data_IF_786048603706
#
_entry.id   IF_786048603706
#
_cell.length_a   1.000
_cell.length_b   1.000
_cell.length_c   1.000
_cell.angle_alpha   90.00
_cell.angle_beta   90.00
_cell.angle_gamma   90.00
#
_symmetry.space_group_name_H-M   'P 1'
#
loop_
_entity.id
_entity.type
_entity.pdbx_description
1 polymer ?
#
# COMPACT_ATOMS: atom_id res chain seq x y z
N UNK A 1 -9.41 -12.14 2.13
CA UNK A 1 -10.28 -10.99 1.41
C UNK A 1 -11.68 -10.90 1.48
N UNK A 2 -12.17 -11.70 0.92
CA UNK A 2 -13.86 -11.75 0.78
C UNK A 2 -14.46 -11.80 1.78
N UNK A 3 -14.15 -11.86 2.86
CA UNK A 3 -14.58 -12.44 4.29
C UNK A 3 -14.89 -11.43 4.86
N UNK A 4 -13.47 -10.68 4.12
CA UNK A 4 -13.29 -9.22 5.16
C UNK A 4 -13.65 -8.12 3.89
N UNK A 5 -14.08 -7.96 3.50
CA UNK A 5 -15.06 -7.23 2.29
C UNK A 5 -16.38 -7.22 2.30
N UNK A 6 -16.74 -8.70 2.89
CA UNK A 6 -18.21 -8.73 3.53
C UNK A 6 -17.87 -8.13 4.65
N UNK A 7 -17.37 -8.42 5.52
CA UNK A 7 -17.22 -7.53 7.19
C UNK A 7 -17.52 -6.05 6.91
N UNK A 8 -16.93 -5.52 5.87
CA UNK A 8 -16.43 -3.63 5.20
C UNK A 8 -15.23 -3.49 6.15
N UNK A 9 -14.27 -4.32 5.55
CA UNK A 9 -13.12 -4.36 6.45
C UNK A 9 -11.74 -3.79 5.65
N UNK A 10 -12.38 -4.05 4.04
CA UNK A 10 -11.29 -3.87 2.84
C UNK A 10 -12.45 -3.28 2.27
N UNK A 11 -11.86 -2.27 1.12
CA UNK A 11 -12.72 -2.09 -0.07
C UNK A 11 -11.73 -2.44 -1.17
N UNK A 12 -12.90 -2.46 -2.37
CA UNK A 12 -11.97 -2.67 -3.77
C UNK A 12 -11.61 -1.32 -4.62
N UNK A 13 -10.37 -1.07 -4.85
CA UNK A 13 -9.76 0.15 -5.54
C UNK A 13 -11.03 -0.25 -7.08
N UNK A 14 -10.66 -1.04 -7.25
CA UNK A 14 -11.63 -1.18 -9.02
C UNK A 14 -12.86 -2.75 -8.95
N UNK A 15 -13.63 -2.23 -9.18
CA UNK A 15 -14.53 -3.16 -10.38
C UNK A 15 -14.68 -3.24 -11.32
N UNK A 16 -14.06 -4.31 -12.43
CA UNK A 16 -14.12 -4.78 -13.12
C UNK A 16 -15.03 -5.71 -13.83
N UNK A 17 -15.59 -5.57 -15.14
CA UNK A 17 -16.77 -5.89 -15.60
C UNK A 17 -15.69 -7.38 -16.39
N UNK A 18 -15.97 -8.31 -16.59
CA UNK A 18 -15.37 -9.55 -17.53
C UNK A 18 -16.29 -9.60 -18.94
N UNK A 19 -15.38 -9.28 -20.05
CA UNK A 19 -16.73 -8.99 -21.27
C UNK A 19 -16.18 -10.76 -21.53
N UNK A 20 -17.10 -11.68 -21.99
CA UNK A 20 -17.28 -12.78 -22.70
C UNK A 20 -16.46 -12.70 -24.12
N UNK A 21 -15.46 -13.57 -24.29
CA UNK A 21 -15.22 -13.93 -25.10
C UNK A 21 -16.12 -15.11 -26.27
N UNK A 22 -15.72 -14.49 -27.50
CA UNK A 22 -17.00 -15.23 -28.27
C UNK A 22 -15.99 -16.50 -28.89
N UNK A 23 -16.45 -17.83 -28.90
CA UNK A 23 -15.84 -18.88 -29.69
C UNK A 23 -16.68 -19.48 -30.46
N UNK A 24 -16.21 -20.12 -31.48
CA UNK A 24 -16.85 -20.63 -32.38
C UNK A 24 -15.75 -22.57 -32.44
N UNK A 25 -16.58 -23.37 -32.43
CA UNK A 25 -16.42 -24.77 -32.64
C UNK A 25 -16.37 -25.08 -34.08
N UNK A 26 -15.23 -25.12 -34.33
CA UNK A 26 -14.17 -25.66 -36.16
C UNK A 26 -13.91 -27.10 -35.83
N UNK A 27 -14.53 -28.22 -37.09
CA UNK A 27 -14.16 -29.60 -37.14
C UNK A 27 -12.93 -29.78 -38.01
N UNK A 28 -11.72 -29.62 -37.50
CA UNK A 28 -9.88 -29.33 -38.58
C UNK A 28 -8.91 -30.64 -38.39
N UNK A 29 -8.36 -30.47 -38.62
CA UNK A 29 -7.01 -31.92 -38.08
C UNK A 29 -5.95 -30.91 -37.54
N UNK A 30 -6.38 -30.63 -36.54
CA UNK A 30 -5.35 -29.91 -35.43
C UNK A 30 -4.17 -31.44 -34.81
N UNK A 31 -2.98 -31.02 -35.05
CA UNK A 31 -1.94 -32.12 -34.81
C UNK A 31 -2.15 -33.54 -35.08
N UNK A 32 -2.76 -33.56 -36.37
CA UNK A 32 -1.73 -34.91 -37.18
C UNK A 32 -4.16 -35.85 -36.58
N UNK A 33 -5.01 -35.02 -36.00
CA UNK A 33 -5.82 -35.72 -35.19
C UNK A 33 -6.85 -34.58 -36.05
N UNK A 34 -7.78 -35.64 -36.59
CA UNK A 34 -9.14 -34.80 -36.81
C UNK A 34 -9.86 -34.58 -35.60
N UNK A 35 -10.30 -33.19 -34.88
CA UNK A 35 -10.95 -32.84 -33.79
C UNK A 35 -11.94 -31.70 -33.71
N UNK A 36 -12.36 -31.38 -33.05
CA UNK A 36 -13.26 -30.31 -32.78
C UNK A 36 -12.06 -29.57 -31.58
N UNK A 37 -12.23 -28.22 -32.19
CA UNK A 37 -11.40 -26.78 -31.45
C UNK A 37 -12.14 -26.24 -31.52
N UNK A 38 -11.57 -25.11 -30.63
CA UNK A 38 -12.27 -23.87 -30.87
C UNK A 38 -11.04 -22.68 -30.83
N UNK A 39 -12.00 -21.96 -31.61
CA UNK A 39 -11.24 -20.62 -32.14
C UNK A 39 -11.92 -19.06 -32.03
N UNK A 40 -11.43 -17.97 -31.77
CA UNK A 40 -11.95 -16.89 -31.65
C UNK A 40 -13.06 -16.60 -32.58
N UNK A 41 -14.22 -16.20 -32.19
CA UNK A 41 -15.43 -15.89 -33.57
C UNK A 41 -14.62 -14.24 -34.57
N UNK A 42 -14.74 -15.10 -35.68
CA UNK A 42 -14.33 -13.95 -36.96
C UNK A 42 -12.89 -14.51 -37.35
N UNK A 43 -12.18 -15.31 -36.85
CA UNK A 43 -10.79 -16.18 -37.07
C UNK A 43 -11.09 -17.12 -37.90
N UNK A 44 -12.26 -18.22 -38.27
CA UNK A 44 -12.32 -19.13 -38.44
C UNK A 44 -11.70 -19.35 -40.04
N UNK A 45 -12.11 -18.27 -41.07
CA UNK A 45 -11.25 -18.37 -42.05
C UNK A 45 -9.53 -18.53 -42.18
N UNK A 46 -9.36 -18.30 -40.88
CA UNK A 46 -7.30 -18.49 -40.95
C UNK A 46 -7.14 -19.82 -40.41
N UNK A 47 -8.34 -21.50 -40.50
CA UNK A 47 -7.92 -22.33 -39.88
C UNK A 47 -8.84 -23.30 -40.89
N UNK A 48 -8.10 -24.04 -41.84
CA UNK A 48 -8.86 -24.95 -42.64
C UNK A 48 -9.93 -25.85 -41.72
N UNK A 49 -10.93 -26.17 -42.06
CA UNK A 49 -11.75 -26.49 -41.59
C UNK A 49 -13.01 -26.93 -42.28
N UNK A 50 -13.80 -28.16 -41.89
CA UNK A 50 -14.47 -29.34 -42.61
C UNK A 50 -15.73 -29.09 -42.27
N UNK A 51 -16.25 -28.65 -40.62
CA UNK A 51 -17.20 -28.54 -40.16
C UNK A 51 -17.31 -27.15 -39.18
N UNK A 52 -18.67 -26.63 -38.91
CA UNK A 52 -18.26 -25.62 -38.27
C UNK A 52 -19.87 -25.12 -37.16
N UNK A 53 -19.60 -25.15 -35.88
CA UNK A 53 -21.00 -25.39 -35.36
C UNK A 53 -21.62 -23.57 -35.81
N UNK A 54 -22.63 -23.44 -36.01
CA UNK A 54 -23.22 -22.07 -36.13
C UNK A 54 -23.31 -20.89 -34.93
N UNK A 55 -23.91 -21.60 -33.44
CA UNK A 55 -24.27 -21.07 -32.30
C UNK A 55 -22.42 -20.84 -31.85
N UNK A 56 -22.41 -19.34 -31.34
CA UNK A 56 -21.04 -19.24 -30.33
C UNK A 56 -21.47 -19.42 -28.43
N UNK A 57 -19.74 -19.64 -28.68
CA UNK A 57 -19.84 -20.60 -26.95
C UNK A 57 -19.03 -18.85 -26.68
N UNK A 58 -18.90 -18.95 -25.32
CA UNK A 58 -18.26 -17.98 -24.74
C UNK A 58 -17.72 -18.74 -23.75
N UNK A 59 -16.18 -17.93 -23.58
CA UNK A 59 -15.14 -18.42 -22.42
C UNK A 59 -15.51 -17.83 -21.28
N UNK A 60 -14.94 -18.29 -19.89
CA UNK A 60 -15.36 -18.10 -18.75
C UNK A 60 -14.16 -17.27 -18.20
N UNK A 61 -12.75 -17.34 -19.21
CA UNK A 61 -11.30 -16.82 -18.37
C UNK A 61 -10.53 -16.16 -18.80
N UNK A 62 -10.97 -15.56 -19.93
CA UNK A 62 -10.27 -14.21 -20.82
C UNK A 62 -10.09 -12.88 -20.18
N UNK A 63 -9.03 -12.77 -19.30
CA UNK A 63 -8.67 -11.14 -18.77
C UNK A 63 -8.04 -10.86 -20.31
N UNK A 64 -8.11 -9.71 -21.47
CA UNK A 64 -7.76 -9.33 -22.40
C UNK A 64 -7.73 -7.79 -22.30
N UNK A 65 -7.67 -7.81 -21.00
CA UNK A 65 -7.86 -5.73 -20.96
C UNK A 65 -7.06 -5.13 -20.01
N UNK A 66 -5.48 -4.97 -19.72
CA UNK A 66 -4.64 -4.45 -19.22
C UNK A 66 -3.33 -4.00 -19.11
N UNK A 67 -3.31 -3.14 -20.51
CA UNK A 67 -2.21 -2.03 -20.76
C UNK A 67 -2.70 -0.56 -19.81
N UNK A 68 -2.01 0.20 -20.13
CA UNK A 68 -2.04 1.73 -18.65
C UNK A 68 -3.37 2.19 -19.51
N UNK A 69 -3.99 2.19 -20.46
CA UNK A 69 -5.85 2.57 -20.87
C UNK A 69 -6.45 2.65 -20.33
N UNK A 70 -6.90 2.33 -18.58
CA UNK A 70 -7.80 2.40 -17.58
C UNK A 70 -8.75 3.57 -18.24
N UNK A 71 -8.40 4.59 -18.41
CA UNK A 71 -9.20 6.00 -18.27
C UNK A 71 -9.81 5.57 -19.84
N UNK A 72 -9.53 5.66 -20.53
CA UNK A 72 -10.26 5.16 -22.34
C UNK A 72 -11.88 4.00 -21.96
N UNK A 73 -11.30 3.13 -20.66
CA UNK A 73 -11.92 1.48 -20.71
C UNK A 73 -13.14 1.88 -19.62
N UNK A 74 -13.13 3.02 -18.97
CA UNK A 74 -13.86 3.59 -17.87
C UNK A 74 -14.88 4.51 -18.59
N UNK A 75 -14.72 5.23 -19.98
CA UNK A 75 -15.31 6.11 -20.94
C UNK A 75 -16.28 5.16 -21.64
N UNK A 76 -16.23 3.82 -21.66
CA UNK A 76 -16.74 2.41 -22.15
C UNK A 76 -17.30 1.67 -21.21
N UNK A 77 -17.32 2.12 -19.79
CA UNK A 77 -18.53 1.73 -18.87
C UNK A 77 -18.05 0.40 -18.66
N UNK A 78 -16.83 -0.37 -18.80
CA UNK A 78 -16.19 -1.31 -18.72
C UNK A 78 -15.68 -1.58 -17.31
N UNK A 79 -15.08 -0.39 -15.69
CA UNK A 79 -15.14 -0.55 -14.79
C UNK A 79 -15.89 0.80 -14.42
N UNK A 80 -15.79 0.26 -12.89
CA UNK A 80 -16.42 1.16 -11.92
C UNK A 80 -15.69 1.10 -10.51
N UNK A 81 -15.81 2.31 -9.79
CA UNK A 81 -14.80 2.18 -8.63
C UNK A 81 -16.42 2.47 -7.27
N UNK A 82 -15.72 1.28 -6.88
CA UNK A 82 -16.61 0.39 -5.81
C UNK A 82 -15.96 0.76 -4.30
N UNK A 83 -14.96 1.96 -3.93
CA UNK A 83 -14.65 2.25 -2.88
C UNK A 83 -15.41 3.08 -1.84
N UNK A 84 -16.50 3.00 -2.39
CA UNK A 84 -17.72 3.93 -1.03
C UNK A 84 -18.87 2.99 -1.46
N UNK A 85 -19.40 1.86 -2.02
CA UNK A 85 -20.08 1.15 -1.87
C UNK A 85 -20.40 -0.20 -1.32
N UNK A 86 -21.33 -0.33 -0.65
CA UNK A 86 -21.91 -1.97 0.31
C UNK A 86 -21.23 -2.97 -0.49
N UNK A 87 -20.77 -3.75 0.27
CA UNK A 87 -19.94 -5.56 -0.23
C UNK A 87 -21.23 -6.30 -1.10
N UNK A 88 -20.99 -6.30 -2.21
CA UNK A 88 -21.47 -6.91 -3.57
C UNK A 88 -20.97 -8.65 -3.28
N UNK A 89 -22.00 -9.19 -3.12
CA UNK A 89 -21.76 -11.00 -3.14
C UNK A 89 -20.98 -10.88 -4.49
N UNK A 90 -19.99 -12.00 -4.18
CA UNK A 90 -19.07 -12.65 -5.86
C UNK A 90 -20.34 -13.56 -6.15
N UNK A 91 -20.78 -13.14 -7.42
CA UNK A 91 -21.70 -13.62 -7.94
C UNK A 91 -20.35 -15.27 -8.10
N UNK A 92 -20.79 -16.29 -7.57
CA UNK A 92 -19.96 -17.29 -8.11
C UNK A 92 -19.46 -17.27 -9.71
N UNK A 93 -18.97 -17.79 -10.12
CA UNK A 93 -18.23 -17.61 -11.55
C UNK A 93 -18.90 -19.12 -11.38
N UNK A 94 -19.57 -19.76 -12.60
CA UNK A 94 -19.64 -21.08 -12.90
C UNK A 94 -18.47 -21.36 -13.72
N UNK A 95 -17.49 -22.45 -12.90
CA UNK A 95 -15.91 -22.95 -13.88
C UNK A 95 -15.90 -24.16 -14.52
N UNK A 96 -17.44 -23.80 -15.14
CA UNK A 96 -17.75 -24.89 -15.96
C UNK A 96 -17.40 -24.37 -17.76
N UNK A 97 -16.13 -24.69 -18.41
CA UNK A 97 -15.48 -24.69 -19.75
C UNK A 97 -16.49 -23.44 -20.18
N UNK A 98 -17.04 -23.94 -21.60
CA UNK A 98 -17.54 -23.34 -22.32
C UNK A 98 -19.16 -23.36 -22.34
N UNK A 99 -19.43 -21.69 -22.08
CA UNK A 99 -20.83 -21.71 -22.29
C UNK A 99 -21.94 -21.50 -23.43
N UNK A 100 -23.38 -21.76 -24.11
CA UNK A 100 -23.40 -21.19 -24.68
C UNK A 100 -24.80 -20.00 -24.30
N UNK A 101 -24.91 -19.58 -23.33
CA UNK A 101 -25.95 -18.66 -23.12
C UNK A 101 -25.15 -17.46 -22.31
N UNK A 102 -25.20 -16.46 -23.61
CA UNK A 102 -24.30 -14.52 -22.83
C UNK A 102 -24.82 -14.32 -21.36
N UNK A 103 -25.94 -14.81 -21.57
CA UNK A 103 -26.80 -13.93 -19.90
C UNK A 103 -25.91 -14.74 -18.97
N UNK A 104 -25.52 -15.58 -18.95
CA UNK A 104 -24.72 -16.16 -17.58
C UNK A 104 -23.83 -15.20 -17.40
N UNK A 105 -23.07 -14.80 -18.25
CA UNK A 105 -21.60 -13.83 -18.50
C UNK A 105 -22.12 -12.26 -17.85
N UNK A 106 -23.17 -11.80 -18.06
CA UNK A 106 -24.20 -10.73 -17.97
C UNK A 106 -23.48 -10.36 -16.46
N UNK A 107 -22.63 -9.23 -15.91
CA UNK A 107 -22.58 -8.68 -14.82
C UNK A 107 -21.35 -9.74 -14.00
N UNK A 108 -20.82 -10.80 -14.57
CA UNK A 108 -19.27 -11.18 -14.23
C UNK A 108 -18.50 -10.52 -13.80
N UNK A 109 -17.79 -10.27 -12.71
CA UNK A 109 -16.65 -8.91 -12.45
C UNK A 109 -15.74 -9.52 -11.55
N UNK A 110 -14.57 -8.82 -11.93
CA UNK A 110 -13.42 -8.59 -10.73
C UNK A 110 -13.48 -7.99 -9.97
N UNK A 111 -12.89 -7.99 -8.35
CA UNK A 111 -13.00 -6.86 -7.62
C UNK A 111 -11.33 -7.16 -7.27
N UNK A 112 -10.39 -5.93 -7.92
CA UNK A 112 -8.99 -4.90 -7.47
C UNK A 112 -9.12 -4.26 -6.58
N UNK A 113 -7.94 -4.90 -5.09
CA UNK A 113 -7.81 -4.15 -4.14
C UNK A 113 -6.67 -2.93 -4.45
N UNK A 114 -7.41 -2.12 -3.60
CA UNK A 114 -5.93 -0.91 -3.61
C UNK A 114 -4.18 -1.60 -3.06
N UNK A 115 -3.20 -1.99 -3.80
CA UNK A 115 -2.65 -1.96 -2.93
C UNK A 115 -1.74 -1.47 -2.05
N UNK A 116 -2.27 -0.56 -1.49
CA UNK A 116 -2.27 0.58 -0.04
C UNK A 116 -3.16 -0.31 1.11
N UNK A 117 -4.32 -1.04 0.61
CA UNK A 117 -4.86 -2.13 1.45
C UNK A 117 -4.60 -3.50 1.94
N UNK A 118 -2.87 -3.34 1.48
CA UNK A 118 -1.87 -4.68 2.17
C UNK A 118 -1.72 -4.34 3.63
N UNK A 119 -1.54 -2.80 3.62
CA UNK A 119 -1.62 -2.23 5.16
C UNK A 119 -2.94 -2.81 6.17
N UNK A 120 -4.03 -2.50 5.54
CA UNK A 120 -5.01 -3.09 6.28
C UNK A 120 -5.08 -4.70 6.26
N UNK A 121 -4.97 -5.41 5.36
CA UNK A 121 -4.55 -6.99 5.53
C UNK A 121 -3.83 -7.12 6.23
N UNK A 122 -2.54 -6.85 6.56
CA UNK A 122 -1.58 -6.74 8.05
C UNK A 122 -1.98 -6.60 9.07
N UNK A 123 -3.12 -5.54 9.42
CA UNK A 123 -3.81 -5.23 10.72
C UNK A 123 -4.59 -6.49 10.87
N UNK A 124 -5.31 -6.53 9.61
CA UNK A 124 -6.27 -7.74 9.91
C UNK A 124 -5.91 -9.26 10.29
N UNK A 125 -4.69 -9.89 9.61
CA UNK A 125 -3.87 -11.03 10.32
C UNK A 125 -3.42 -10.87 11.48
N UNK A 126 -2.97 -9.61 11.82
CA UNK A 126 -2.10 -9.61 13.65
C UNK A 126 -3.50 -9.79 14.18
N UNK A 127 -4.74 -8.97 14.28
CA UNK A 127 -5.71 -8.80 15.37
C UNK A 127 -6.52 -9.99 15.34
N UNK A 128 -6.78 -11.14 14.25
CA UNK A 128 -6.74 -12.68 13.61
C UNK A 128 -5.87 -13.60 14.76
N UNK A 129 -4.56 -13.00 14.84
CA UNK A 129 -4.03 -14.18 15.94
C UNK A 129 -3.93 -13.57 16.94
N UNK A 130 -4.07 -12.37 17.31
CA UNK A 130 -4.64 -12.15 18.89
C UNK A 130 -6.22 -12.79 19.13
N UNK A 131 -6.79 -13.03 18.63
CA UNK A 131 -8.64 -13.04 18.76
C UNK A 131 -7.93 -14.72 18.79
N UNK A 132 -7.27 -15.43 18.30
CA UNK A 132 -6.91 -16.49 17.98
C UNK A 132 -6.02 -16.94 19.67
N UNK A 133 -4.84 -16.27 20.15
CA UNK A 133 -4.84 -16.05 21.21
C UNK A 133 -5.51 -15.69 22.75
N UNK A 134 -6.06 -15.29 22.34
CA UNK A 134 -7.22 -14.50 23.38
C UNK A 134 -8.72 -14.76 23.07
N UNK A 135 -9.43 -16.17 22.89
CA UNK A 135 -10.72 -15.94 22.01
C UNK A 135 -11.84 -15.19 22.98
N UNK A 136 -11.31 -14.99 24.76
CA UNK A 136 -12.63 -14.48 25.65
C UNK A 136 -12.62 -12.65 25.01
N UNK A 137 -11.40 -12.25 24.55
CA UNK A 137 -11.47 -10.94 24.14
C UNK A 137 -11.92 -10.54 22.75
N UNK A 138 -12.51 -11.53 22.31
CA UNK A 138 -12.41 -11.02 20.81
C UNK A 138 -13.48 -10.14 20.57
N UNK A 139 -14.78 -9.70 20.98
CA UNK A 139 -15.25 -8.71 21.06
C UNK A 139 -14.55 -7.43 20.94
N UNK A 140 -13.98 -7.50 22.42
CA UNK A 140 -13.12 -6.33 22.31
C UNK A 140 -11.97 -5.84 20.94
N UNK A 141 -11.22 -6.96 20.49
CA UNK A 141 -10.41 -6.96 19.46
C UNK A 141 -10.76 -6.58 18.23
N UNK A 142 -11.92 -7.64 18.08
CA UNK A 142 -12.80 -6.97 17.10
C UNK A 142 -13.30 -5.08 16.66
N UNK A 143 -13.91 -4.99 17.95
CA UNK A 143 -13.94 -3.00 17.89
C UNK A 143 -12.79 -2.73 17.95
N UNK A 144 -11.43 -2.99 18.54
CA UNK A 144 -9.99 -2.41 18.39
C UNK A 144 -9.72 -2.79 16.68
N UNK A 145 -9.78 -3.55 16.20
CA UNK A 145 -9.47 -4.15 14.97
C UNK A 145 -10.60 -2.96 14.20
N UNK A 146 -11.62 -2.63 14.33
CA UNK A 146 -12.61 -1.93 13.66
C UNK A 146 -12.53 -0.15 13.20
N UNK A 147 -11.76 0.21 15.06
CA UNK A 147 -11.18 1.37 14.77
C UNK A 147 -9.69 1.37 14.05
N UNK A 148 -9.58 0.77 14.40
CA UNK A 148 -7.84 0.96 13.84
C UNK A 148 -8.00 1.07 12.09
N UNK A 149 -8.71 -0.04 11.52
CA UNK A 149 -9.01 0.41 9.79
C UNK A 149 -9.65 1.18 9.71
N UNK A 150 -10.61 2.04 10.40
CA UNK A 150 -11.47 3.26 10.19
C UNK A 150 -10.22 4.43 10.33
N UNK A 151 -9.47 4.34 11.10
CA UNK A 151 -7.97 5.11 11.21
C UNK A 151 -7.23 5.19 10.33
N UNK A 152 -7.08 3.77 9.98
CA UNK A 152 -6.47 3.51 8.70
C UNK A 152 -6.66 4.58 7.37
N UNK A 153 -8.02 4.31 6.81
CA UNK A 153 -8.86 4.96 5.89
C UNK A 153 -8.75 6.17 5.87
N UNK A 154 -9.21 6.79 7.09
CA UNK A 154 -8.88 8.70 6.82
C UNK A 154 -7.50 9.01 7.04
N UNK A 155 -6.48 7.87 7.46
CA UNK A 155 -5.13 8.08 6.78
C UNK A 155 -4.73 7.98 5.32
N UNK A 156 -5.32 6.87 4.76
CA UNK A 156 -4.91 6.70 3.00
C UNK A 156 -5.88 8.17 2.36
N UNK A 157 -6.86 8.25 2.58
CA UNK A 157 -7.97 9.77 2.10
C UNK A 157 -6.65 10.55 2.47
N UNK A 158 -6.08 10.94 3.54
CA UNK A 158 -5.49 12.46 3.56
C UNK A 158 -4.11 12.23 2.72
N UNK A 159 -3.50 10.87 3.27
CA UNK A 159 -2.27 10.40 2.52
C UNK A 159 -2.46 11.05 0.87
N UNK A 160 -3.67 10.21 0.37
CA UNK A 160 -4.16 10.48 -1.29
C UNK A 160 -3.50 12.10 -1.59
N UNK A 161 -4.36 13.02 -0.82
CA UNK A 161 -4.48 14.34 -0.89
C UNK A 161 -2.71 14.71 -1.14
N UNK A 162 -2.12 14.33 -0.49
CA UNK A 162 -0.62 14.62 -0.04
C UNK A 162 0.24 14.44 -1.00
N UNK A 163 -0.05 13.24 -1.56
CA UNK A 163 0.69 12.45 -3.15
C UNK A 163 -0.23 13.89 -4.41
N UNK A 164 -1.06 14.11 -4.07
CA UNK A 164 -1.62 14.76 -5.27
C UNK A 164 -1.20 15.86 -5.33
N UNK A 165 -1.40 16.63 -3.97
CA UNK A 165 -0.63 18.07 -3.78
C UNK A 165 1.34 17.97 -4.01
N UNK A 166 1.70 16.73 -3.58
CA UNK A 166 3.17 16.66 -4.15
C UNK A 166 3.38 16.63 -5.99
N UNK A 167 2.32 15.87 -6.21
CA UNK A 167 2.25 15.85 -7.93
C UNK A 167 2.06 16.95 -8.71
N UNK A 168 1.17 18.18 -8.06
CA UNK A 168 0.97 19.38 -8.50
C UNK A 168 2.18 20.01 -8.32
N UNK A 169 2.67 19.85 -7.59
CA UNK A 169 3.96 20.70 -7.31
C UNK A 169 5.11 20.07 -8.09
N UNK A 170 5.58 18.94 -8.40
CA UNK A 170 6.36 18.49 -9.14
C UNK A 170 6.41 18.75 -10.67
N UNK A 171 5.08 18.66 -10.79
CA UNK A 171 4.48 18.98 -12.37
C UNK A 171 5.12 20.83 -12.54
N UNK A 172 4.44 21.54 -11.44
CA UNK A 172 5.03 23.05 -12.23
C UNK A 172 6.44 23.12 -11.80
N UNK A 173 6.88 23.45 -11.13
CA UNK A 173 8.57 23.05 -11.18
C UNK A 173 9.30 22.69 -12.14
N UNK A 174 8.55 21.19 -12.18
CA UNK A 174 9.54 21.28 -14.45
C UNK A 174 8.93 22.00 -15.36
N UNK A 175 7.72 22.13 -15.44
CA UNK A 175 6.98 23.10 -16.75
C UNK A 175 7.54 24.31 -16.32
N UNK A 176 8.24 25.01 -15.14
CA UNK A 176 9.01 26.49 -14.92
C UNK A 176 10.25 25.83 -15.57
N UNK A 177 10.68 25.05 -14.97
CA UNK A 177 12.57 24.39 -15.34
C UNK A 177 12.41 24.61 -16.75
N UNK A 178 11.63 23.52 -17.82
CA UNK A 178 11.31 23.85 -18.97
C UNK A 178 11.41 24.67 -19.76
N UNK A 179 10.41 25.85 -19.37
CA UNK A 179 10.41 27.17 -19.69
C UNK A 179 11.85 27.47 -19.56
N UNK A 180 12.38 27.53 -18.57
CA UNK A 180 13.31 28.13 -18.50
C UNK A 180 14.95 28.11 -19.26
N UNK A 181 14.74 26.15 -19.18
CA UNK A 181 15.65 26.04 -20.89
C UNK A 181 15.43 26.42 -21.66
N UNK A 182 14.30 27.12 -22.20
CA UNK A 182 13.89 27.22 -23.33
C UNK A 182 14.79 28.72 -23.86
N UNK A 183 15.26 29.11 -22.48
CA UNK A 183 16.10 30.89 -23.04
C UNK A 183 17.08 31.18 -21.94
N UNK A 184 17.56 29.96 -20.73
CA UNK A 184 18.87 30.04 -19.86
C UNK A 184 19.51 28.94 -19.73
N UNK A 185 20.49 29.36 -19.51
CA UNK A 185 21.56 28.19 -19.82
C UNK A 185 20.84 26.77 -18.47
N UNK A 186 21.25 25.70 -18.59
CA UNK A 186 20.68 24.67 -17.83
C UNK A 186 21.37 24.89 -16.16
N UNK A 187 22.45 25.63 -16.14
CA UNK A 187 22.93 25.53 -14.67
C UNK A 187 22.43 26.92 -14.05
N UNK A 188 21.86 28.14 -14.52
CA UNK A 188 20.73 29.15 -14.74
C UNK A 188 19.59 28.99 -14.04
N UNK A 189 19.12 28.08 -15.24
CA UNK A 189 17.63 27.37 -14.85
C UNK A 189 17.49 26.85 -13.63
N UNK A 190 18.54 26.00 -13.30
CA UNK A 190 18.64 25.33 -11.98
C UNK A 190 18.77 25.97 -10.52
N UNK A 191 19.81 27.50 -10.69
CA UNK A 191 19.88 28.19 -9.61
C UNK A 191 18.12 28.88 -9.60
N UNK A 192 17.39 29.29 -10.82
CA UNK A 192 16.28 29.82 -10.94
C UNK A 192 15.09 28.82 -10.48
N UNK A 193 14.94 27.79 -10.42
CA UNK A 193 14.28 26.76 -9.89
C UNK A 193 14.08 26.87 -8.36
N UNK A 194 15.45 27.10 -8.29
CA UNK A 194 15.69 26.57 -6.90
C UNK A 194 15.11 28.23 -6.00
N UNK A 195 15.47 29.20 -6.73
CA UNK A 195 14.51 30.50 -5.90
C UNK A 195 12.91 30.06 -6.08
N UNK A 196 12.65 29.95 -7.21
CA UNK A 196 10.99 30.09 -7.51
C UNK A 196 10.78 29.08 -6.49
N UNK A 197 11.02 27.70 -5.84
CA UNK A 197 10.35 26.87 -4.83
C UNK A 197 10.80 27.45 -4.03
N UNK A 198 11.68 28.19 -3.12
CA UNK A 198 12.15 28.78 -2.17
C UNK A 198 10.88 29.94 -1.99
N UNK A 199 10.57 30.82 -2.86
CA UNK A 199 10.11 31.98 -2.44
C UNK A 199 8.52 31.60 -3.05
N UNK A 200 8.33 30.89 -4.01
CA UNK A 200 6.87 30.38 -4.13
C UNK A 200 6.59 29.69 -3.83
N UNK A 201 6.89 28.49 -4.54
CA UNK A 201 6.16 27.08 -3.88
C UNK A 201 6.17 26.78 -2.32
N UNK A 202 7.36 26.95 -1.65
CA UNK A 202 7.67 26.53 -0.39
C UNK A 202 6.68 27.15 0.47
N UNK A 203 6.36 28.91 0.52
CA UNK A 203 5.00 28.93 1.14
C UNK A 203 4.28 29.12 0.73
N UNK A 204 3.51 28.83 -0.76
CA UNK A 204 2.25 27.93 -0.70
C UNK A 204 2.20 26.47 -0.26
N UNK A 205 3.00 25.70 -0.27
CA UNK A 205 2.75 25.00 0.28
C UNK A 205 2.79 24.40 1.81
N UNK A 206 3.65 25.49 2.54
CA UNK A 206 3.47 25.37 4.02
C UNK A 206 2.05 25.94 4.22
N UNK A 207 1.26 26.77 3.42
CA UNK A 207 -0.23 27.19 4.07
C UNK A 207 -0.79 25.81 3.48
N UNK A 208 -0.76 25.34 2.39
CA UNK A 208 -1.64 24.37 1.69
C UNK A 208 -1.40 23.03 2.69
N UNK A 209 -0.61 22.92 3.71
CA UNK A 209 -0.43 22.17 4.51
C UNK A 209 -0.98 22.49 5.57
N UNK A 210 -0.69 23.36 6.30
CA UNK A 210 -1.56 24.09 7.32
C UNK A 210 -2.92 23.53 6.87
N UNK A 211 -3.57 24.11 6.17
CA UNK A 211 -5.23 24.31 5.59
C UNK A 211 -5.29 22.71 5.85
N UNK A 212 -4.72 21.63 4.75
CA UNK A 212 -4.65 20.04 4.65
C UNK A 212 -4.70 19.41 6.16
N UNK A 213 -3.97 19.58 7.14
CA UNK A 213 -3.75 18.86 8.42
C UNK A 213 -4.94 19.47 9.09
N UNK A 214 -5.60 20.54 9.25
CA UNK A 214 -6.80 20.85 9.94
C UNK A 214 -7.74 20.27 8.90
N UNK A 215 -8.44 20.41 8.07
CA UNK A 215 -9.38 20.26 7.57
C UNK A 215 -9.77 18.75 7.55
N UNK A 216 -8.29 17.45 8.01
CA UNK A 216 -8.44 16.25 8.43
C UNK A 216 -8.34 16.06 9.92
N UNK A 217 -8.71 17.04 10.65
CA UNK A 217 -8.15 17.02 12.07
C UNK A 217 -7.28 16.15 12.53
N UNK A 218 -6.06 16.33 11.56
CA UNK A 218 -4.96 15.45 12.05
C UNK A 218 -3.93 16.66 13.30
N UNK A 219 -3.09 16.14 13.74
CA UNK A 219 -1.87 16.96 14.33
C UNK A 219 -0.71 16.35 14.06
N UNK A 220 0.55 17.04 13.99
CA UNK A 220 2.16 16.32 13.86
C UNK A 220 2.54 15.50 14.42
N UNK A 221 1.76 15.54 15.52
CA UNK A 221 1.76 13.91 16.30
C UNK A 221 1.20 13.08 16.03
N UNK A 222 0.02 13.35 15.16
CA UNK A 222 -0.76 12.23 14.79
C UNK A 222 0.09 11.14 13.42
N UNK A 223 0.72 12.42 12.94
CA UNK A 223 1.25 12.12 11.01
C UNK A 223 2.37 11.49 11.92
N UNK A 224 3.45 11.80 12.74
CA UNK A 224 4.44 11.22 13.18
C UNK A 224 4.46 9.61 13.99
N UNK A 225 3.01 9.51 14.37
CA UNK A 225 2.73 8.04 14.75
C UNK A 225 2.41 7.24 13.20
N UNK A 226 1.68 7.93 12.21
CA UNK A 226 1.67 6.66 11.44
C UNK A 226 2.72 6.72 10.77
N UNK A 227 3.35 7.62 10.41
CA UNK A 227 5.07 7.83 10.07
C UNK A 227 5.63 6.49 10.34
N UNK A 228 5.89 6.20 11.91
CA UNK A 228 6.98 5.67 12.39
C UNK A 228 5.82 3.85 12.48
N UNK A 229 4.75 3.72 12.34
CA UNK A 229 4.13 2.87 12.10
C UNK A 229 4.36 2.24 10.40
N UNK A 230 4.10 3.46 9.69
CA UNK A 230 4.81 2.60 8.45
C UNK A 230 6.24 2.26 8.05
N UNK A 231 6.70 2.47 8.86
CA UNK A 231 8.10 2.21 8.83
C UNK A 231 8.63 0.87 9.41
N UNK A 232 7.52 0.50 10.78
CA UNK A 232 7.56 -0.94 10.53
C UNK A 232 6.67 -1.59 9.91
N UNK A 233 6.61 -1.42 9.14
CA UNK A 233 5.52 -2.13 7.96
C UNK A 233 6.81 -2.08 6.06
N UNK A 234 7.65 -1.90 6.14
CA UNK A 234 8.66 -2.54 5.69
C UNK A 234 9.23 -4.00 6.03
N UNK A 235 9.60 -4.59 5.05
CA UNK A 235 9.47 -6.34 4.83
C UNK A 235 11.08 -6.30 5.70
N UNK A 236 12.33 -5.07 5.68
CA UNK A 236 12.96 -5.20 6.65
C UNK A 236 12.57 -5.69 7.71
N UNK A 237 11.66 -5.41 8.47
CA UNK A 237 11.59 -5.08 9.71
C UNK A 237 10.38 -6.59 10.15
N UNK A 238 10.14 -7.07 8.68
CA UNK A 238 9.62 -8.47 9.25
C UNK A 238 10.84 -9.44 10.00
N UNK A 239 10.27 -10.45 10.69
CA UNK A 239 11.24 -11.34 10.69
C UNK A 239 12.09 -10.70 12.37
N UNK A 240 12.55 -11.89 13.41
CA UNK A 240 13.45 -11.28 14.28
C UNK A 240 15.02 -12.38 14.20
N UNK A 241 14.90 -13.05 13.05
CA UNK A 241 16.27 -13.84 12.50
C UNK A 241 17.13 -12.69 11.21
N UNK A 242 16.34 -11.83 10.94
CA UNK A 242 17.45 -11.15 9.88
C UNK A 242 17.64 -9.67 10.14
N UNK A 243 17.60 -9.28 11.56
CA UNK A 243 17.80 -7.94 12.28
C UNK A 243 19.06 -7.05 11.30
N UNK A 244 20.47 -8.28 11.76
CA UNK A 244 21.80 -7.64 11.88
C UNK A 244 21.75 -7.68 10.17
N UNK A 245 21.32 -8.54 9.57
CA UNK A 245 21.56 -8.59 8.17
C UNK A 245 20.91 -7.31 7.47
N UNK A 246 19.83 -7.27 7.84
CA UNK A 246 18.71 -6.15 7.28
C UNK A 246 19.29 -4.63 7.16
N UNK A 247 20.15 -4.30 8.96
CA UNK A 247 21.08 -3.56 9.07
C UNK A 247 22.57 -3.19 8.69
N UNK A 248 23.08 -4.21 8.14
CA UNK A 248 24.02 -4.10 7.12
C UNK A 248 23.88 -3.64 6.06
N UNK A 249 22.37 -4.75 5.48
CA UNK A 249 21.30 -4.05 4.22
C UNK A 249 21.61 -2.49 4.31
N UNK A 250 20.32 -2.06 5.33
CA UNK A 250 20.19 -0.69 4.78
C UNK A 250 21.00 0.35 4.59
N UNK A 251 22.42 -0.14 5.17
CA UNK A 251 23.56 0.80 5.54
C UNK A 251 24.02 1.27 4.00
N UNK A 252 24.13 0.27 2.94
CA UNK A 252 24.49 -0.01 1.80
C UNK A 252 23.26 1.06 1.30
N UNK A 253 22.21 1.16 1.27
CA UNK A 253 21.38 1.77 0.84
C UNK A 253 21.26 3.13 0.46
N UNK A 254 21.11 3.67 -0.85
CA UNK A 254 20.44 5.20 -0.75
C UNK A 254 18.84 5.79 -0.59
N UNK A 255 18.45 6.77 0.11
CA UNK A 255 17.27 7.08 0.19
C UNK A 255 16.34 7.13 -1.01
N UNK A 256 17.02 7.19 -2.23
CA UNK A 256 16.62 6.84 -3.44
C UNK A 256 16.07 5.81 -4.39
N UNK A 257 16.96 4.23 -3.63
CA UNK A 257 16.78 3.41 -3.77
C UNK A 257 15.57 2.68 -2.88
N UNK A 258 15.87 2.83 -1.75
CA UNK A 258 14.95 2.43 -0.47
C UNK A 258 14.06 3.03 -0.70
N UNK A 259 13.09 4.27 -1.06
CA UNK A 259 12.01 4.40 -1.43
C UNK A 259 11.17 3.71 -3.05
N UNK A 260 12.21 3.35 -3.52
CA UNK A 260 11.74 2.50 -5.18
C UNK A 260 11.33 1.31 -4.80
N UNK A 261 12.00 0.69 -3.68
CA UNK A 261 11.57 -1.16 -2.56
C UNK A 261 11.17 -0.97 -2.61
N UNK A 262 9.81 -0.66 -1.88
CA UNK A 262 8.91 -0.59 -1.25
C UNK A 262 7.61 0.66 -1.47
N UNK A 263 6.25 0.38 -1.64
CA UNK A 263 5.26 1.31 -1.65
C UNK A 263 5.31 1.87 -0.26
N UNK A 264 5.29 1.51 1.06
CA UNK A 264 5.29 1.63 2.03
C UNK A 264 6.40 2.83 2.75
N UNK A 265 7.80 2.62 1.56
CA UNK A 265 8.83 3.61 1.93
C UNK A 265 8.71 4.20 0.75
N UNK A 266 7.96 4.40 -0.18
CA UNK A 266 7.10 6.10 -0.79
C UNK A 266 6.27 6.85 -0.28
N UNK A 267 5.04 5.76 0.98
CA UNK A 267 4.67 6.31 1.63
C UNK A 267 5.10 7.24 2.41
N UNK A 268 5.87 6.83 3.35
CA UNK A 268 7.26 7.40 4.12
C UNK A 268 7.69 8.55 3.69
N UNK A 269 8.32 8.96 2.79
CA UNK A 269 9.12 9.97 1.81
C UNK A 269 8.07 10.68 1.51
N UNK A 270 6.79 10.73 1.12
CA UNK A 270 6.21 11.26 1.04
C UNK A 270 5.15 12.07 1.82
N UNK A 271 4.93 11.72 3.08
CA UNK A 271 4.90 11.25 4.86
C UNK A 271 5.64 13.12 5.35
N UNK A 272 6.84 12.50 4.74
CA UNK A 272 7.91 13.23 5.36
C UNK A 272 8.34 14.77 4.75
N UNK A 273 8.22 14.65 3.14
CA UNK A 273 7.70 16.14 2.50
C UNK A 273 6.76 16.40 2.97
N UNK A 274 5.58 16.18 3.55
CA UNK A 274 4.33 16.90 4.21
C UNK A 274 4.83 17.60 5.57
N UNK A 275 5.53 16.70 6.16
CA UNK A 275 5.33 16.72 7.69
C UNK A 275 6.63 17.90 7.72
N UNK A 276 8.15 17.99 6.52
CA UNK A 276 8.59 19.38 6.51
C UNK A 276 8.30 20.59 6.34
N UNK A 277 7.17 21.07 5.53
CA UNK A 277 6.02 22.27 5.53
C UNK A 277 5.63 22.58 6.82
N UNK A 278 5.03 21.32 7.51
CA UNK A 278 4.87 21.64 8.58
C UNK A 278 5.87 22.28 9.93
N UNK A 279 6.74 21.51 10.15
CA UNK A 279 7.56 21.54 10.99
C UNK A 279 9.43 22.25 10.86
N UNK A 280 9.61 21.97 9.41
CA UNK A 280 10.46 22.58 9.39
C UNK A 280 12.11 21.70 9.10
N UNK A 281 11.16 20.23 10.01
CA UNK A 281 12.03 18.92 10.63
C UNK A 281 12.22 18.24 8.75
N UNK A 282 13.28 17.78 8.63
CA UNK A 282 13.56 16.11 7.48
C UNK A 282 14.00 15.32 7.82
N UNK A 283 13.51 14.24 8.10
CA UNK A 283 13.95 13.22 8.17
C UNK A 283 14.44 12.00 6.93
N UNK A 284 15.30 11.08 7.04
CA UNK A 284 15.23 10.36 5.78
C UNK A 284 14.43 8.90 6.00
N UNK A 285 14.09 8.30 4.70
CA UNK A 285 13.49 7.32 4.80
C UNK A 285 13.95 5.95 5.91
N UNK A 286 15.61 5.83 5.43
CA UNK A 286 16.54 5.06 6.18
C UNK A 286 16.62 5.14 7.51
N UNK A 287 16.58 6.55 7.93
CA UNK A 287 16.34 6.55 9.32
C UNK A 287 14.97 6.69 10.01
N UNK A 288 14.04 6.53 9.43
CA UNK A 288 12.62 6.06 9.78
C UNK A 288 12.72 4.62 9.91
N UNK A 289 12.79 3.99 8.88
CA UNK A 289 13.18 2.21 8.26
C UNK A 289 14.03 1.90 9.44
N UNK A 290 15.22 2.48 9.45
CA UNK A 290 16.37 2.19 10.32
C UNK A 290 16.06 2.51 11.80
N UNK A 291 15.39 2.96 12.36
CA UNK A 291 15.03 3.29 13.18
C UNK A 291 14.42 1.80 14.35
N UNK A 292 14.11 0.93 13.09
CA UNK A 292 12.83 -0.35 13.43
C UNK A 292 14.04 -1.46 13.79
N UNK A 293 15.35 -1.25 13.07
CA UNK A 293 16.09 -2.31 12.74
C UNK A 293 17.16 -2.12 13.96
N UNK A 294 17.57 -1.18 14.41
CA UNK A 294 18.40 -0.85 16.09
C UNK A 294 17.90 -1.59 17.43
N UNK A 295 17.96 -1.53 18.43
CA UNK A 295 18.08 -2.23 20.04
C UNK A 295 16.68 -0.88 20.29
N UNK A 296 15.87 -1.88 20.94
CA UNK A 296 14.38 -1.27 21.36
C UNK A 296 14.52 -1.18 23.19
N UNK A 297 14.07 0.26 23.19
CA UNK A 297 13.74 0.42 24.74
C UNK A 297 13.13 -1.12 25.17
N UNK A 298 13.49 -2.07 26.32
CA UNK A 298 12.37 -2.78 26.36
C UNK A 298 10.98 -2.21 27.66
N UNK A 299 10.92 -1.47 28.26
CA UNK A 299 9.43 -0.54 28.21
C UNK A 299 8.77 0.04 27.31
N UNK A 300 9.76 1.05 26.82
CA UNK A 300 8.55 1.81 25.71
C UNK A 300 8.66 1.80 24.24
N UNK A 301 9.04 0.58 23.84
CA UNK A 301 9.74 0.02 22.67
C UNK A 301 9.61 0.64 21.59
N UNK A 302 10.46 2.19 21.88
CA UNK A 302 11.00 3.43 21.38
C UNK A 302 12.29 2.76 20.68
N UNK A 303 12.60 2.81 19.29
CA UNK A 303 14.30 2.52 18.77
C UNK A 303 14.95 3.83 19.82
N UNK A 304 16.69 2.93 19.93
CA UNK A 304 17.37 4.24 19.97
C UNK A 304 19.24 3.56 19.77
N UNK A 305 19.52 4.61 19.71
CA UNK A 305 21.27 3.91 19.16
C UNK A 305 21.79 3.50 20.50
N UNK A 306 22.37 3.03 21.19
CA UNK A 306 23.32 2.41 21.94
C UNK A 306 24.22 3.06 22.15
N UNK A 307 25.05 3.83 23.33
CA UNK A 307 25.96 4.49 23.69
C UNK A 307 26.96 3.75 22.56
N UNK A 308 28.16 4.11 22.78
CA UNK A 308 29.33 3.74 21.56
C UNK A 308 29.58 2.66 22.95
N UNK A 309 30.33 2.98 24.04
CA UNK A 309 30.33 2.47 25.27
C UNK A 309 29.68 1.53 26.02
N UNK A 310 28.31 1.28 25.63
CA UNK A 310 27.53 0.40 25.86
C UNK A 310 26.56 -0.26 25.07
N UNK A 311 27.00 -1.38 24.09
CA UNK A 311 26.19 -1.97 23.45
C UNK A 311 24.83 -2.98 23.71
N UNK A 312 24.87 -3.51 24.79
CA UNK A 312 23.92 -4.02 25.73
C UNK A 312 23.20 -2.93 25.99
N UNK A 313 23.03 -1.95 25.80
CA UNK A 313 21.85 -0.99 26.60
C UNK A 313 20.60 -1.30 26.26
N UNK A 314 19.44 -1.76 27.23
CA UNK A 314 18.42 -2.21 27.15
C UNK A 314 17.13 -0.50 26.99
N UNK A 315 17.28 0.11 27.68
CA UNK A 315 16.50 1.18 27.56
C UNK A 315 16.95 2.40 26.78
N UNK A 316 15.96 3.10 25.94
CA UNK A 316 16.08 4.62 25.30
C UNK A 316 16.54 5.77 25.87
N UNK A 317 17.14 5.72 27.71
CA UNK A 317 17.65 6.40 28.43
C UNK A 317 16.49 7.68 28.98
N UNK A 318 15.87 7.34 28.74
CA UNK A 318 14.76 8.61 29.18
C UNK A 318 14.43 7.71 31.14
N UNK A 319 14.15 8.74 31.79
CA UNK A 319 14.20 8.88 33.31
C UNK A 319 13.16 7.47 33.39
N UNK A 320 11.81 7.96 33.01
CA UNK A 320 10.75 6.62 33.22
C UNK A 320 11.46 5.23 32.52
N UNK A 321 12.26 4.92 31.72
CA UNK A 321 12.30 3.78 31.06
C UNK A 321 13.74 3.51 31.95
N UNK A 322 14.99 4.80 32.17
CA UNK A 322 15.92 3.96 32.64
C UNK A 322 15.22 3.43 34.48
N UNK A 323 14.71 4.27 35.12
CA UNK A 323 13.78 3.81 36.64
C UNK A 323 13.31 2.61 36.34
N UNK A 324 12.45 2.34 35.72
CA UNK A 324 11.74 1.12 35.06
C UNK A 324 12.92 -0.42 35.20
N UNK A 325 14.08 0.16 34.37
CA UNK A 325 14.94 -0.98 34.55
C UNK A 325 15.84 -0.87 36.04
N UNK A 326 15.78 0.06 36.80
CA UNK A 326 16.50 0.18 38.11
C UNK A 326 15.70 -1.09 38.95
N UNK A 327 14.38 -0.66 39.10
CA UNK A 327 13.62 -1.26 39.72
C UNK A 327 13.71 -2.66 39.37
N UNK A 328 13.19 -3.18 38.24
CA UNK A 328 14.15 -4.20 38.02
C UNK A 328 14.99 -4.85 38.41
N UNK A 329 16.06 -4.03 38.40
CA UNK A 329 17.34 -5.14 38.79
C UNK A 329 17.61 -4.71 40.18
N UNK A 330 16.57 -4.48 41.01
CA UNK A 330 16.64 -4.28 42.52
C UNK A 330 16.23 -5.73 43.24
N UNK A 331 17.47 -6.46 43.45
CA UNK A 331 17.28 -7.67 44.11
C UNK A 331 16.21 -7.56 45.22
N UNK A 332 15.31 -8.05 45.69
CA UNK A 332 14.34 -8.27 46.80
C UNK A 332 15.23 -8.49 48.11
N UNK A 333 15.16 -8.01 48.95
CA UNK A 333 15.82 -7.82 50.40
C UNK A 333 15.14 -9.39 50.61
N UNK A 334 16.25 -9.91 50.57
CA UNK A 334 15.81 -11.18 51.75
C UNK A 334 15.37 -10.86 53.13
N UNK A 335 13.90 -11.45 53.40
CA UNK A 335 13.18 -11.04 54.78
C UNK A 335 14.56 -11.99 55.64
N UNK A 336 15.10 -11.60 56.56
CA UNK A 336 15.67 -12.41 57.50
C UNK A 336 14.22 -13.33 57.75
N UNK A 337 14.45 -14.80 58.13
CA UNK A 337 13.62 -15.51 58.94
C UNK A 337 14.09 -14.76 60.51
N UNK A 338 13.71 -14.61 61.19
CA UNK A 338 13.37 -14.75 62.46
C UNK A 338 13.59 -16.10 63.12
N UNK A 339 14.37 -16.59 63.72
CA UNK A 339 14.16 -18.12 63.88
C UNK A 339 13.59 -17.53 65.83
#
# INVERSE_FOLDING_TARGET
MERWHREGLLYPALRLFLRPVELTRIFTNHQGTKQWVWVYRGTEGKFPFTKREKRPYFELESYSGAGDDWLDLWHQGQYDFPSTKRFFRWRERYHGGYVRSRKLLSNSYELFYDKRQLLAVKIILQHEMDIRMFPKEERYIRNRLKKKLSDLHTFLSFYITIEEMEERSSTRIREYFDELLKKETRREAQAETKSFFKLTEQPRLEQESKDLINAYNFTTEKLRNWHHWLGQQSHLNDGSVFRESSRVYLAHLTDAVLVKAEDTNKMVRVLNWFLYFLTGEMETVQGIVGSWIGPHCRFCHRAFIPRANKPTQETCGRKECTAKLRNLNRKPKRRKKTT
#
